data_IF_495854534229
#
_entry.id   IF_495854534229
#
_cell.length_a   1.000
_cell.length_b   1.000
_cell.length_c   1.000
_cell.angle_alpha   90.00
_cell.angle_beta   90.00
_cell.angle_gamma   90.00
#
_symmetry.space_group_name_H-M   'P 1'
#
loop_
_entity.id
_entity.type
_entity.pdbx_description
1 polymer ?
#
# COMPACT_ATOMS: atom_id res chain seq x y z
N UNK A 1 5.30 -5.79 28.49
CA UNK A 1 6.31 -5.93 26.98
C UNK A 1 6.81 -7.41 26.80
N UNK A 2 6.73 -7.63 25.62
CA UNK A 2 7.04 -9.01 25.16
C UNK A 2 8.50 -9.29 25.45
N UNK A 3 8.75 -10.50 25.91
CA UNK A 3 10.65 -10.49 26.17
C UNK A 3 11.25 -10.91 25.36
N UNK A 4 12.50 -10.84 25.29
CA UNK A 4 13.38 -10.73 24.21
C UNK A 4 13.25 -12.55 23.72
N UNK A 5 13.02 -13.57 24.73
CA UNK A 5 12.94 -14.69 24.78
C UNK A 5 11.79 -14.98 23.55
N UNK A 6 10.61 -14.43 24.21
CA UNK A 6 9.11 -14.54 23.77
C UNK A 6 9.19 -14.43 21.85
N UNK A 7 10.33 -12.77 21.53
CA UNK A 7 10.12 -12.72 20.36
C UNK A 7 10.99 -13.19 19.43
N UNK A 8 11.88 -14.24 20.24
CA UNK A 8 12.77 -15.11 19.61
C UNK A 8 12.03 -16.48 18.94
N UNK A 9 11.61 -17.12 20.26
CA UNK A 9 10.59 -17.88 20.01
C UNK A 9 9.64 -17.41 18.63
N UNK A 10 8.80 -16.27 18.67
CA UNK A 10 7.53 -16.19 17.67
C UNK A 10 8.44 -16.17 16.30
N UNK A 11 9.76 -15.40 16.22
CA UNK A 11 10.77 -15.66 14.88
C UNK A 11 10.80 -17.02 14.43
N UNK A 12 10.95 -18.16 15.36
CA UNK A 12 11.16 -19.30 15.13
C UNK A 12 10.05 -19.82 14.25
N UNK A 13 8.72 -19.64 15.12
CA UNK A 13 7.29 -20.00 15.10
C UNK A 13 6.58 -19.58 13.76
N UNK A 14 7.63 -18.44 13.57
CA UNK A 14 7.19 -17.74 11.87
C UNK A 14 7.94 -18.25 10.55
N UNK A 15 9.41 -18.38 11.62
CA UNK A 15 9.88 -18.76 10.04
C UNK A 15 9.47 -20.82 9.69
N UNK A 16 9.55 -20.94 10.65
CA UNK A 16 9.00 -22.86 10.62
C UNK A 16 7.47 -23.05 9.61
N UNK A 17 6.77 -21.97 9.97
CA UNK A 17 5.25 -21.93 9.61
C UNK A 17 5.65 -21.45 7.86
N UNK A 18 6.50 -20.54 7.72
CA UNK A 18 6.72 -19.90 6.41
C UNK A 18 7.53 -21.01 5.27
N UNK A 19 8.63 -21.60 5.95
CA UNK A 19 8.89 -22.64 4.90
C UNK A 19 8.35 -23.77 4.89
N UNK A 20 7.19 -24.22 5.20
CA UNK A 20 6.01 -25.01 4.89
C UNK A 20 4.93 -24.43 4.12
N UNK A 21 4.57 -23.01 4.16
CA UNK A 21 3.25 -22.96 3.88
C UNK A 21 3.42 -21.60 2.68
N UNK A 22 4.68 -21.02 2.29
CA UNK A 22 4.79 -19.87 1.82
C UNK A 22 4.75 -20.72 0.37
N UNK A 23 4.28 -19.65 -0.68
CA UNK A 23 4.06 -20.31 -2.28
C UNK A 23 5.31 -20.37 -3.00
N UNK A 24 5.93 -21.36 -2.96
CA UNK A 24 7.16 -21.39 -3.42
C UNK A 24 6.73 -21.15 -5.21
N UNK A 25 7.71 -20.59 -5.64
CA UNK A 25 8.17 -20.02 -7.10
C UNK A 25 6.93 -19.52 -7.75
N UNK A 26 5.90 -18.68 -7.09
CA UNK A 26 4.57 -18.25 -7.12
C UNK A 26 5.21 -16.96 -8.24
N UNK A 27 6.36 -16.35 -8.51
CA UNK A 27 6.53 -15.29 -10.02
C UNK A 27 6.16 -16.20 -11.47
N UNK A 28 6.65 -17.44 -10.93
CA UNK A 28 6.33 -18.20 -12.43
C UNK A 28 5.08 -18.91 -12.92
N UNK A 29 4.72 -18.94 -11.94
CA UNK A 29 3.16 -19.27 -11.77
C UNK A 29 2.04 -18.20 -12.34
N UNK A 30 3.06 -16.80 -11.96
CA UNK A 30 1.93 -15.56 -11.98
C UNK A 30 2.09 -14.65 -13.40
N UNK A 31 2.08 -15.78 -14.13
CA UNK A 31 1.95 -14.96 -15.62
C UNK A 31 0.81 -14.50 -16.30
N UNK A 32 -0.48 -14.28 -15.65
CA UNK A 32 -1.52 -13.80 -16.13
C UNK A 32 -2.52 -13.06 -14.66
N UNK A 33 -2.94 -12.46 -15.12
CA UNK A 33 -3.63 -11.57 -14.02
C UNK A 33 -4.28 -12.47 -13.09
N UNK A 34 -5.42 -13.23 -13.77
CA UNK A 34 -6.09 -14.01 -12.68
C UNK A 34 -5.25 -15.06 -11.65
N UNK A 35 -4.22 -15.97 -12.31
CA UNK A 35 -3.30 -16.77 -11.86
C UNK A 35 -2.29 -15.78 -10.33
N UNK A 36 -2.57 -14.66 -10.71
CA UNK A 36 -1.73 -13.33 -9.58
C UNK A 36 -2.58 -13.46 -8.24
N UNK A 37 -4.17 -12.98 -9.00
CA UNK A 37 -5.06 -12.70 -8.04
C UNK A 37 -6.09 -14.32 -7.53
N UNK A 38 -5.68 -15.62 -7.89
CA UNK A 38 -6.06 -16.51 -7.35
C UNK A 38 -4.96 -16.85 -6.32
N UNK A 39 -3.56 -16.37 -6.62
CA UNK A 39 -2.17 -16.87 -5.64
C UNK A 39 -2.29 -16.02 -4.37
N UNK A 40 -3.18 -14.74 -4.77
CA UNK A 40 -3.40 -13.52 -3.71
C UNK A 40 -4.37 -14.26 -2.89
N UNK A 41 -5.63 -14.85 -3.26
CA UNK A 41 -6.32 -14.97 -2.42
C UNK A 41 -6.04 -16.42 -1.16
N UNK A 42 -5.05 -17.25 -2.15
CA UNK A 42 -4.91 -18.60 -1.48
C UNK A 42 -4.19 -18.57 -0.16
N UNK A 43 -3.27 -17.50 -0.58
CA UNK A 43 -2.29 -16.84 0.40
C UNK A 43 -2.88 -16.06 1.14
N UNK A 44 -3.48 -15.42 1.36
CA UNK A 44 -4.43 -14.89 2.06
C UNK A 44 -4.95 -15.83 3.06
N UNK A 45 -6.07 -16.21 2.30
CA UNK A 45 -6.49 -17.67 3.36
C UNK A 45 -5.48 -18.53 4.58
N UNK A 46 -4.16 -18.54 4.15
CA UNK A 46 -3.41 -19.24 4.78
C UNK A 46 -3.20 -18.30 5.92
N UNK A 47 -2.39 -16.70 5.79
CA UNK A 47 -2.34 -16.19 6.53
C UNK A 47 -3.36 -16.00 7.88
N UNK A 48 -4.39 -15.75 7.22
CA UNK A 48 -5.54 -15.33 8.33
C UNK A 48 -5.93 -16.87 9.27
N UNK A 49 -5.82 -18.07 8.69
CA UNK A 49 -5.81 -19.41 9.48
C UNK A 49 -4.88 -19.27 10.43
N UNK A 50 -3.06 -18.58 10.23
CA UNK A 50 -2.33 -18.94 10.95
C UNK A 50 -1.88 -17.64 11.98
N UNK A 51 -3.18 -16.79 11.65
CA UNK A 51 -3.16 -15.63 12.51
C UNK A 51 -2.21 -14.50 12.17
N UNK A 52 -1.60 -14.16 10.91
CA UNK A 52 -0.25 -13.22 10.33
C UNK A 52 -1.60 -12.40 9.47
N UNK A 53 -2.20 -12.59 9.19
CA UNK A 53 -2.92 -11.72 8.25
C UNK A 53 -3.57 -10.14 8.79
N UNK A 54 -3.56 -10.17 9.59
CA UNK A 54 -4.02 -8.80 10.40
C UNK A 54 -3.07 -8.81 12.13
N UNK A 55 -2.22 -9.07 11.97
CA UNK A 55 -1.61 -9.36 13.90
C UNK A 55 -1.31 -7.31 14.34
N UNK A 56 -2.01 -6.44 13.61
CA UNK A 56 -1.77 -5.46 13.78
C UNK A 56 -3.37 -4.67 14.36
N UNK A 57 -4.52 -5.66 13.99
CA UNK A 57 -5.49 -5.62 14.91
C UNK A 57 -5.82 -5.62 16.44
N UNK A 58 -6.90 -5.08 16.48
CA UNK A 58 -7.04 -5.15 17.88
C UNK A 58 -7.61 -6.67 18.52
N UNK A 59 -6.95 -7.49 19.92
CA UNK A 59 -6.80 -8.77 20.33
C UNK A 59 -8.27 -9.48 20.29
N UNK A 60 -9.80 -8.35 20.14
CA UNK A 60 -10.62 -9.25 19.86
C UNK A 60 -10.97 -9.71 18.33
N UNK A 61 -10.06 -9.64 17.45
CA UNK A 61 -10.10 -10.40 16.55
C UNK A 61 -9.27 -11.26 15.97
N UNK A 62 -9.88 -12.16 15.19
CA UNK A 62 -8.49 -13.55 15.00
C UNK A 62 -7.33 -13.03 14.52
N UNK A 63 -6.17 -13.29 15.24
CA UNK A 63 -4.66 -12.82 15.31
C UNK A 63 -4.48 -11.37 15.41
N UNK A 64 -5.04 -10.91 15.83
CA UNK A 64 -4.79 -9.42 16.43
C UNK A 64 -4.07 -9.49 17.51
N UNK A 65 -4.01 -7.79 18.33
CA UNK A 65 -3.67 -7.92 19.45
C UNK A 65 -2.09 -8.09 19.64
N UNK A 66 -1.01 -8.02 18.27
CA UNK A 66 0.20 -8.22 18.55
C UNK A 66 0.81 -7.06 18.63
N UNK A 67 2.04 -7.01 19.55
CA UNK A 67 2.47 -5.66 19.46
C UNK A 67 3.31 -5.29 18.87
N UNK A 68 3.71 -4.07 18.81
CA UNK A 68 4.57 -3.77 17.13
C UNK A 68 5.51 -4.25 17.22
N UNK A 69 6.54 -4.70 18.13
CA UNK A 69 7.72 -5.63 18.05
C UNK A 69 7.34 -7.14 17.45
N UNK A 70 6.16 -7.30 17.59
CA UNK A 70 5.85 -9.05 17.32
C UNK A 70 5.51 -8.87 15.62
N UNK A 71 5.15 -7.85 15.51
CA UNK A 71 4.23 -7.12 14.34
C UNK A 71 5.51 -7.14 13.04
N UNK A 72 6.26 -6.25 13.94
CA UNK A 72 8.09 -6.73 13.48
C UNK A 72 8.67 -7.68 12.93
N UNK A 73 8.35 -8.61 13.45
CA UNK A 73 8.82 -9.98 13.16
C UNK A 73 8.33 -10.61 12.28
N UNK A 74 7.06 -11.01 12.00
CA UNK A 74 5.76 -11.06 11.45
C UNK A 74 5.69 -10.77 9.99
N UNK A 75 6.25 -9.35 9.73
CA UNK A 75 6.53 -8.93 8.35
C UNK A 75 8.05 -9.04 8.30
N UNK A 76 9.26 -8.94 8.54
CA UNK A 76 10.24 -8.95 8.44
C UNK A 76 10.47 -10.52 7.97
N UNK A 77 10.02 -12.15 8.48
CA UNK A 77 9.86 -13.00 7.53
C UNK A 77 9.40 -13.49 6.87
N UNK A 78 8.12 -13.06 6.63
CA UNK A 78 7.14 -13.04 5.42
C UNK A 78 8.21 -12.21 4.43
N UNK A 79 8.68 -10.70 4.17
CA UNK A 79 9.71 -10.24 3.70
C UNK A 79 10.98 -11.78 2.87
N UNK A 80 11.38 -11.74 4.42
CA UNK A 80 12.67 -12.74 4.12
C UNK A 80 12.67 -14.71 3.38
N UNK A 81 10.93 -14.49 3.42
CA UNK A 81 10.98 -15.99 3.07
C UNK A 81 10.25 -15.67 1.24
N UNK A 82 10.54 -14.37 0.96
CA UNK A 82 10.39 -14.08 -0.14
C UNK A 82 8.70 -14.28 -0.66
N UNK A 83 7.77 -14.31 0.47
CA UNK A 83 6.28 -14.55 -0.12
C UNK A 83 5.79 -13.42 -0.70
N UNK A 84 4.49 -13.96 -1.61
CA UNK A 84 3.94 -12.40 -2.24
C UNK A 84 3.57 -11.65 -1.26
N UNK A 85 3.69 -10.40 -1.44
CA UNK A 85 3.15 -9.62 -0.74
C UNK A 85 1.49 -9.14 -0.94
N UNK A 86 0.53 -9.23 -0.33
CA UNK A 86 -0.60 -9.00 -0.25
C UNK A 86 -1.30 -7.60 -1.15
N UNK A 87 -1.26 -7.46 -2.19
CA UNK A 87 -1.67 -6.29 -3.24
C UNK A 87 -3.47 -6.38 -2.93
N UNK A 88 -3.69 -7.63 -3.65
CA UNK A 88 -5.19 -7.59 -3.26
C UNK A 88 -5.98 -7.31 -2.22
N UNK A 89 -5.51 -7.24 -1.08
CA UNK A 89 -5.77 -7.11 0.00
C UNK A 89 -5.36 -6.07 0.89
N UNK A 90 -4.39 -5.33 0.08
CA UNK A 90 -3.72 -4.25 0.88
C UNK A 90 -5.11 -3.19 1.56
N UNK A 91 -5.62 -3.22 0.54
CA UNK A 91 -7.30 -2.11 0.57
C UNK A 91 -7.81 -2.49 1.72
N UNK A 92 -8.12 -3.90 1.62
CA UNK A 92 -8.67 -4.65 2.90
C UNK A 92 -8.67 -4.44 4.36
N UNK A 93 -7.12 -5.12 4.92
CA UNK A 93 -6.57 -4.91 5.69
C UNK A 93 -6.44 -4.16 6.25
N UNK A 94 -5.22 -3.02 5.43
CA UNK A 94 -4.62 -1.78 6.12
C UNK A 94 -5.46 -0.85 6.03
N UNK A 95 -6.38 -0.75 5.08
CA UNK A 95 -6.79 0.80 4.90
C UNK A 95 -8.59 0.00 5.32
N UNK A 96 -9.50 -0.37 4.61
CA UNK A 96 -10.64 -0.70 5.33
C UNK A 96 -11.13 -1.12 6.76
N UNK A 97 -10.01 -2.00 7.06
CA UNK A 97 -9.84 -2.46 8.50
C UNK A 97 -9.78 -1.58 9.59
N UNK A 98 -8.96 -0.39 9.21
CA UNK A 98 -8.34 0.82 10.13
C UNK A 98 -9.27 1.73 10.13
N UNK A 99 -9.39 2.08 8.69
CA UNK A 99 -10.54 3.26 8.84
C UNK A 99 -12.30 2.73 8.97
N UNK A 100 -12.84 1.35 10.04
CA UNK A 100 -13.56 0.69 10.29
C UNK A 100 -13.29 0.48 11.79
N UNK A 101 -12.17 0.30 12.08
CA UNK A 101 -12.22 0.34 13.48
C UNK A 101 -11.97 1.54 14.13
N UNK A 102 -11.35 2.45 13.58
CA UNK A 102 -11.25 4.15 14.40
C UNK A 102 -12.49 4.69 13.53
N UNK A 103 -13.43 4.67 13.10
CA UNK A 103 -14.23 5.67 12.49
C UNK A 103 -15.64 4.85 12.20
N UNK A 104 -16.00 3.23 12.02
CA UNK A 104 -16.84 2.52 11.91
C UNK A 104 -17.91 2.54 13.08
N UNK A 105 -19.22 2.83 12.89
CA UNK A 105 -20.01 2.25 14.16
C UNK A 105 -19.56 1.11 14.61
N UNK A 106 -20.31 0.66 15.76
CA UNK A 106 -20.38 -1.10 16.07
C UNK A 106 -20.85 -1.76 14.84
N UNK A 107 -21.78 -1.59 14.60
CA UNK A 107 -22.83 -1.92 13.37
C UNK A 107 -21.89 -2.65 12.39
N UNK A 108 -21.31 -1.09 11.83
CA UNK A 108 -20.37 -1.19 10.74
C UNK A 108 -19.14 -2.24 10.71
N UNK A 109 -18.67 -2.41 11.75
CA UNK A 109 -17.27 -3.19 12.29
C UNK A 109 -18.06 -4.67 12.39
N UNK A 110 -19.20 -5.33 12.79
CA UNK A 110 -19.91 -5.99 12.91
C UNK A 110 -19.73 -6.37 11.66
N UNK A 111 -20.62 -5.77 10.71
CA UNK A 111 -20.58 -6.02 9.80
C UNK A 111 -19.93 -6.59 8.08
N UNK A 112 -18.43 -5.62 8.34
CA UNK A 112 -17.79 -5.46 7.15
C UNK A 112 -16.21 -6.32 7.74
N UNK A 113 -15.95 -5.77 8.88
CA UNK A 113 -14.94 -6.65 9.31
C UNK A 113 -14.62 -8.26 9.32
N UNK A 114 -15.67 -9.02 9.72
CA UNK A 114 -15.66 -10.26 9.78
C UNK A 114 -15.50 -10.67 8.07
N UNK A 115 -16.17 -10.10 7.03
CA UNK A 115 -15.84 -10.45 5.60
C UNK A 115 -14.76 -10.29 5.00
N UNK A 116 -14.18 -9.20 6.15
CA UNK A 116 -12.63 -9.09 5.26
C UNK A 116 -11.25 -10.03 5.82
N UNK A 117 -11.65 -10.75 6.78
CA UNK A 117 -10.71 -11.82 7.06
C UNK A 117 -11.33 -13.14 6.60
N UNK A 118 -12.42 -13.36 5.61
CA UNK A 118 -13.47 -14.04 4.70
C UNK A 118 -12.78 -13.97 3.47
N UNK A 119 -12.08 -12.83 2.71
CA UNK A 119 -11.58 -13.04 1.86
C UNK A 119 -12.46 -11.64 1.12
N UNK A 120 -13.26 -10.39 1.43
CA UNK A 120 -13.55 -9.59 0.90
C UNK A 120 -12.93 -8.40 0.46
N UNK A 121 -12.53 -8.15 -0.60
CA UNK A 121 -11.69 -7.18 -1.59
C UNK A 121 -12.22 -5.85 -1.51
N UNK A 122 -11.63 -5.03 -0.88
CA UNK A 122 -11.72 -3.40 -0.56
C UNK A 122 -10.88 -2.89 -1.64
N UNK A 123 -11.19 -1.73 -2.23
CA UNK A 123 -10.60 -0.56 -2.86
C UNK A 123 -10.47 0.62 -2.18
N UNK A 124 -9.62 1.84 -2.90
CA UNK A 124 -10.13 3.15 -2.23
C UNK A 124 -10.36 3.90 -3.68
N UNK A 125 -11.40 4.70 -3.66
CA UNK A 125 -12.19 5.72 -4.75
C UNK A 125 -11.56 7.24 -3.89
N UNK A 126 -10.10 7.47 -3.81
CA UNK A 126 -10.34 8.70 -3.96
C UNK A 126 -9.79 9.95 -4.82
N UNK A 127 -8.60 9.62 -5.54
CA UNK A 127 -8.53 10.64 -6.56
C UNK A 127 -9.08 10.70 -7.72
N UNK A 128 -8.88 11.66 -8.29
CA UNK A 128 -10.36 12.10 -9.55
C UNK A 128 -8.82 12.27 -10.77
N UNK A 129 -9.95 12.25 -12.07
CA UNK A 129 -8.56 12.69 -12.98
C UNK A 129 -8.32 14.28 -12.74
N UNK A 130 -8.83 15.43 -12.24
CA UNK A 130 -8.50 16.29 -11.61
C UNK A 130 -7.96 16.51 -10.01
N UNK A 131 -8.17 15.53 -9.69
CA UNK A 131 -7.86 15.47 -7.89
C UNK A 131 -6.99 14.48 -7.46
N UNK A 132 -5.49 14.61 -7.57
CA UNK A 132 -4.64 13.80 -7.17
C UNK A 132 -3.74 13.79 -5.80
N UNK A 133 -2.83 15.08 -6.18
CA UNK A 133 -2.43 15.84 -4.53
C UNK A 133 -2.83 16.74 -4.54
N UNK A 134 -3.71 17.28 -5.06
CA UNK A 134 -4.86 18.27 -4.45
C UNK A 134 -6.56 17.04 -4.10
N UNK A 135 -6.35 16.41 -3.25
CA UNK A 135 -7.16 15.65 -2.81
C UNK A 135 -8.86 16.42 -2.22
N UNK A 136 -8.46 17.37 -1.77
CA UNK A 136 -9.14 18.22 -1.41
C UNK A 136 -10.10 18.93 -2.15
N UNK A 137 -9.70 18.79 -3.76
CA UNK A 137 -10.61 19.36 -4.83
C UNK A 137 -11.53 18.08 -5.65
N UNK A 138 -11.92 17.02 -4.65
CA UNK A 138 -12.75 16.35 -5.31
C UNK A 138 -13.68 16.30 -5.24
N UNK A 139 -14.55 16.03 -6.43
CA UNK A 139 -15.82 16.90 -7.08
C UNK A 139 -17.02 15.86 -7.51
N UNK A 140 -16.22 14.35 -7.25
CA UNK A 140 -17.40 13.11 -7.17
C UNK A 140 -18.34 13.67 -6.19
N UNK A 141 -20.02 13.72 -6.52
CA UNK A 141 -20.80 14.30 -6.07
C UNK A 141 -22.01 12.95 -5.16
N UNK A 142 -22.40 13.43 -4.08
CA UNK A 142 -22.82 12.84 -3.02
C UNK A 142 -24.41 13.37 -2.47
N UNK A 143 -25.46 13.21 -3.55
CA UNK A 143 -26.39 13.85 -2.97
C UNK A 143 -27.75 13.24 -1.61
N UNK A 144 -27.97 13.61 -0.96
CA UNK A 144 -28.26 13.06 0.00
C UNK A 144 -30.26 13.08 -0.43
N UNK A 145 -30.78 11.97 -0.67
CA UNK A 145 -32.13 11.68 -1.25
C UNK A 145 -33.21 10.58 -0.27
N UNK A 146 -33.84 10.88 0.95
CA UNK A 146 -34.17 10.74 1.88
C UNK A 146 -33.26 9.40 2.66
N UNK A 147 -33.06 8.26 2.73
CA UNK A 147 -32.00 7.10 3.57
C UNK A 147 -31.28 6.96 2.87
N UNK A 148 -31.07 7.12 1.49
CA UNK A 148 -29.73 7.00 0.72
C UNK A 148 -28.84 8.56 0.00
N UNK A 149 -27.32 8.14 -0.63
CA UNK A 149 -26.76 8.85 -1.25
C UNK A 149 -27.00 8.33 -2.29
N UNK A 150 -27.29 9.77 -3.59
CA UNK A 150 -26.71 9.34 -4.72
C UNK A 150 -25.52 9.72 -5.45
N UNK A 151 -25.20 9.42 -6.30
CA UNK A 151 -23.64 9.76 -6.30
C UNK A 151 -23.07 9.76 -8.02
N UNK A 152 -23.03 10.72 -8.18
CA UNK A 152 -22.26 10.86 -9.97
C UNK A 152 -20.77 11.56 -9.63
N UNK A 153 -20.08 10.67 -10.72
CA UNK A 153 -18.49 10.80 -10.62
C UNK A 153 -18.00 10.38 -11.47
N UNK A 154 -16.62 10.34 -10.79
CA UNK A 154 -15.34 9.50 -11.26
C UNK A 154 -14.41 9.29 -10.49
N UNK A 155 -13.47 7.80 -10.26
CA UNK A 155 -12.00 7.72 -9.81
C UNK A 155 -11.23 7.14 -10.56
N UNK A 156 -10.58 7.58 -10.40
CA UNK A 156 -8.79 7.06 -10.90
C UNK A 156 -7.73 6.70 -9.85
N UNK A 157 -7.27 5.37 -10.89
CA UNK A 157 -5.72 4.94 -9.65
C UNK A 157 -6.62 3.80 -8.45
N UNK A 158 -8.03 3.54 -8.79
CA UNK A 158 -8.25 2.55 -8.10
C UNK A 158 -7.58 1.70 -8.09
N UNK A 159 -6.65 1.00 -6.81
CA UNK A 159 -5.69 -0.72 -7.26
C UNK A 159 -6.55 -1.53 -6.79
N UNK A 160 -6.62 -2.63 -7.88
CA UNK A 160 -7.65 -3.64 -7.93
C UNK A 160 -8.55 -3.57 -8.01
N UNK A 161 -9.46 -2.54 -8.01
CA UNK A 161 -11.18 -1.94 -8.55
C UNK A 161 -11.97 -3.01 -8.84
N UNK A 162 -11.09 -3.75 -9.93
CA UNK A 162 -12.21 -4.70 -10.96
C UNK A 162 -12.01 -6.06 -10.47
N UNK A 163 -11.54 -6.45 -9.01
CA UNK A 163 -11.84 -7.33 -8.10
C UNK A 163 -12.32 -7.43 -6.97
N UNK A 164 -12.28 -5.71 -6.66
CA UNK A 164 -13.03 -5.24 -5.25
C UNK A 164 -14.86 -5.73 -5.25
N UNK A 165 -14.98 -5.80 -3.89
CA UNK A 165 -16.30 -5.87 -3.64
C UNK A 165 -17.01 -5.06 -3.28
N UNK A 166 -15.79 -3.63 -2.23
CA UNK A 166 -16.41 -3.36 -1.79
C UNK A 166 -15.18 -2.05 -1.91
N UNK A 167 -15.71 -0.47 -2.03
CA UNK A 167 -15.11 0.64 -2.46
C UNK A 167 -14.49 1.89 -0.66
N UNK A 168 -14.08 2.14 -0.47
CA UNK A 168 -13.84 3.71 0.04
C UNK A 168 -14.02 4.50 -0.74
N UNK A 169 -15.15 5.39 -0.37
CA UNK A 169 -15.37 6.10 -1.21
C UNK A 169 -15.40 7.55 -0.78
N UNK A 170 -14.67 8.66 -0.97
CA UNK A 170 -14.56 9.81 -0.86
C UNK A 170 -14.98 10.53 -2.19
N UNK A 171 -16.36 11.47 -0.93
CA UNK A 171 -17.41 12.02 -1.91
C UNK A 171 -17.54 13.64 -1.94
N UNK A 172 -18.16 14.24 -2.21
CA UNK A 172 -18.84 15.68 -2.05
C UNK A 172 -20.16 16.06 -1.67
N UNK A 173 -20.22 16.29 -0.86
CA UNK A 173 -21.90 16.51 -0.18
C UNK A 173 -22.63 18.24 -0.03
N UNK A 174 -20.92 18.73 -0.13
CA UNK A 174 -21.17 20.00 0.38
C UNK A 174 -20.19 21.08 -0.55
N UNK A 175 -20.75 22.20 -1.44
CA UNK A 175 -19.45 23.01 -1.88
C UNK A 175 -19.66 24.74 -1.31
N UNK A 176 -20.23 25.12 0.02
CA UNK A 176 -20.39 26.48 0.24
C UNK A 176 -19.44 26.25 1.10
N UNK A 177 -18.04 25.49 1.35
CA UNK A 177 -17.34 25.96 2.37
C UNK A 177 -15.57 25.83 1.77
N UNK A 178 -14.65 25.68 2.42
CA UNK A 178 -13.28 25.06 1.97
C UNK A 178 -13.18 23.68 1.64
N UNK A 179 -12.43 23.92 0.57
CA UNK A 179 -12.34 22.44 -0.16
C UNK A 179 -12.36 21.05 0.85
N UNK A 180 -11.55 21.11 1.65
CA UNK A 180 -11.59 19.86 2.97
C UNK A 180 -13.16 20.17 3.83
N UNK A 181 -13.97 20.92 3.42
CA UNK A 181 -15.34 20.72 4.24
C UNK A 181 -16.04 20.67 3.50
N UNK A 182 -17.15 19.62 3.53
CA UNK A 182 -18.54 19.46 2.53
C UNK A 182 -18.16 17.66 2.04
N UNK A 183 -16.54 17.49 2.68
CA UNK A 183 -16.50 15.31 2.27
C UNK A 183 -17.57 14.61 3.10
N UNK A 184 -17.72 13.74 2.40
CA UNK A 184 -18.27 12.64 3.21
C UNK A 184 -17.94 11.53 2.42
N UNK A 185 -17.66 10.18 3.40
CA UNK A 185 -17.10 9.53 3.42
C UNK A 185 -18.22 8.42 3.55
N UNK A 186 -17.93 7.36 2.42
CA UNK A 186 -18.77 6.19 1.80
C UNK A 186 -18.60 4.64 2.03
N UNK A 187 -18.95 3.61 2.43
CA UNK A 187 -19.11 2.81 1.97
C UNK A 187 -20.01 1.86 0.63
N UNK A 188 -19.12 2.17 -0.16
CA UNK A 188 -19.57 1.74 -1.93
C UNK A 188 -19.77 0.41 -1.91
N UNK A 189 -20.43 -0.47 -2.35
CA UNK A 189 -20.74 -1.48 -2.96
C UNK A 189 -20.28 -1.65 -4.42
N UNK A 190 -18.91 -2.46 -4.86
CA UNK A 190 -18.80 -2.46 -6.13
C UNK A 190 -20.00 -2.96 -7.23
N UNK A 191 -20.31 -3.72 -6.64
CA UNK A 191 -21.91 -4.48 -7.59
C UNK A 191 -23.06 -3.82 -7.46
N UNK A 192 -23.11 -2.34 -6.88
CA UNK A 192 -24.55 -1.60 -7.27
C UNK A 192 -24.61 -1.01 -8.35
N UNK A 193 -25.84 -0.97 -8.90
CA UNK A 193 -26.27 -0.24 -10.33
C UNK A 193 -25.70 1.05 -10.33
N UNK A 194 -24.95 1.28 -11.56
CA UNK A 194 -24.52 2.87 -12.11
C UNK A 194 -22.87 2.37 -11.66
N UNK A 195 -22.25 1.74 -10.70
CA UNK A 195 -20.77 1.38 -10.92
C UNK A 195 -20.04 0.49 -11.64
N UNK A 196 -19.31 1.25 -12.59
CA UNK A 196 -18.47 0.58 -13.69
C UNK A 196 -16.96 0.56 -13.24
N UNK A 197 -16.10 -0.22 -13.03
CA UNK A 197 -14.57 -0.53 -12.92
C UNK A 197 -13.91 -0.81 -14.08
N UNK A 198 -13.61 -0.01 -14.98
CA UNK A 198 -12.52 -0.09 -16.34
C UNK A 198 -11.06 -0.16 -15.84
N UNK A 199 -9.86 -1.36 -16.11
CA UNK A 199 -9.02 -1.94 -15.63
C UNK A 199 -7.74 -0.54 -17.22
N UNK A 200 -6.87 -0.25 -16.11
CA UNK A 200 -5.84 1.15 -17.09
C UNK A 200 -5.01 0.68 -17.56
N UNK A 201 -4.63 0.00 -18.28
CA UNK A 201 -3.60 -0.50 -19.02
C UNK A 201 -1.94 0.53 -18.76
N UNK A 202 -1.28 0.03 -17.97
CA UNK A 202 -0.05 0.69 -17.62
C UNK A 202 0.54 0.41 -18.53
N UNK A 203 2.63 1.02 -18.93
CA UNK A 203 3.30 1.26 -19.48
C UNK A 203 3.82 -0.77 -18.82
N UNK A 204 4.12 -0.73 -17.91
CA UNK A 204 4.34 -2.25 -17.86
C UNK A 204 3.20 -3.28 -18.58
N UNK A 205 2.14 -3.19 -18.36
CA UNK A 205 1.48 -3.88 -19.03
C UNK A 205 0.42 -4.52 -18.54
N UNK A 206 0.28 -4.43 -16.63
CA UNK A 206 -0.93 -4.96 -16.14
C UNK A 206 -1.98 -4.25 -16.42
N UNK A 207 -2.94 -4.64 -15.56
CA UNK A 207 -4.15 -3.48 -14.86
C UNK A 207 -4.40 -3.65 -13.84
N UNK A 208 -3.37 -3.86 -12.83
CA UNK A 208 -3.89 -3.45 -10.95
C UNK A 208 -4.40 -2.27 -11.01
N UNK A 209 -4.65 -0.90 -11.69
CA UNK A 209 -5.02 0.10 -11.67
C UNK A 209 -6.57 -0.08 -12.06
N UNK A 210 -7.73 0.63 -11.83
CA UNK A 210 -8.84 1.40 -12.81
C UNK A 210 -9.37 2.78 -12.49
N UNK A 211 -9.90 2.98 -13.67
CA UNK A 211 -11.38 4.26 -13.42
C UNK A 211 -12.27 3.19 -12.94
N UNK A 212 -13.07 4.17 -11.60
CA UNK A 212 -14.47 3.82 -11.29
C UNK A 212 -15.60 5.19 -11.72
N UNK A 213 -16.25 4.72 -12.50
CA UNK A 213 -17.54 5.65 -12.81
C UNK A 213 -18.95 5.29 -11.74
N UNK A 214 -19.15 6.62 -11.45
CA UNK A 214 -20.64 6.42 -10.89
C UNK A 214 -21.63 6.99 -11.72
N UNK A 215 -22.27 6.45 -12.16
CA UNK A 215 -24.04 7.25 -12.67
C UNK A 215 -24.87 7.13 -11.86
N UNK A 216 -25.33 7.57 -11.19
CA UNK A 216 -26.76 7.42 -10.06
C UNK A 216 -26.60 6.67 -9.26
N UNK A 217 -25.41 6.40 -8.53
CA UNK A 217 -25.14 5.27 -7.42
C UNK A 217 -25.68 5.39 -6.36
N UNK A 218 -26.71 4.68 -5.88
CA UNK A 218 -27.29 4.80 -4.71
C UNK A 218 -26.48 4.02 -3.02
N UNK A 219 -26.51 4.72 -2.51
CA UNK A 219 -25.83 4.11 -1.24
C UNK A 219 -26.15 4.61 0.19
N UNK A 220 -26.59 3.53 0.65
CA UNK A 220 -27.80 4.13 1.90
C UNK A 220 -26.71 4.80 3.25
N UNK A 221 -27.78 5.43 3.80
CA UNK A 221 -27.08 6.12 4.69
C UNK A 221 -26.26 5.83 6.28
N UNK A 222 -26.80 4.63 6.39
CA UNK A 222 -25.93 3.41 7.13
C UNK A 222 -24.84 3.03 6.77
N UNK A 223 -24.44 3.47 5.79
CA UNK A 223 -23.27 2.94 4.80
C UNK A 223 -22.16 4.07 4.60
N UNK A 224 -22.25 5.53 5.97
CA UNK A 224 -21.62 6.50 5.80
C UNK A 224 -20.34 6.32 7.44
N UNK A 225 -19.39 6.50 7.04
CA UNK A 225 -18.39 6.90 7.70
C UNK A 225 -17.92 8.33 8.69
N UNK A 226 -18.26 8.19 9.32
CA UNK A 226 -18.42 9.76 10.82
C UNK A 226 -19.52 10.16 9.89
N UNK A 227 -19.90 11.76 10.58
CA UNK A 227 -20.94 12.83 9.71
C UNK A 227 -20.76 12.95 8.51
N UNK A 228 -21.39 13.81 8.02
CA UNK A 228 -21.60 14.43 6.69
C UNK A 228 -20.69 15.46 7.03
N UNK A 229 -19.74 15.77 5.89
CA UNK A 229 -18.83 16.84 6.40
C UNK A 229 -17.76 16.06 7.03
N UNK A 230 -17.22 15.14 6.97
CA UNK A 230 -15.84 15.07 8.33
C UNK A 230 -15.27 13.94 6.89
N UNK A 231 -15.86 13.40 5.87
CA UNK A 231 -14.99 12.57 5.32
C UNK A 231 -13.82 13.11 4.97
N UNK A 232 -13.06 14.25 5.29
CA UNK A 232 -11.79 14.84 5.16
C UNK A 232 -10.76 14.03 6.36
N UNK A 233 -11.45 14.31 7.55
CA UNK A 233 -10.55 13.20 8.44
C UNK A 233 -10.73 12.06 8.54
N UNK A 234 -11.98 11.17 8.41
CA UNK A 234 -11.32 10.26 7.66
C UNK A 234 -10.34 9.40 6.62
N UNK A 235 -10.52 10.38 5.47
CA UNK A 235 -9.72 9.66 4.88
C UNK A 235 -8.41 10.60 5.07
N UNK A 236 -8.13 11.18 6.14
CA UNK A 236 -6.56 11.43 6.66
C UNK A 236 -6.42 10.16 7.35
N UNK A 237 -7.31 9.50 8.68
CA UNK A 237 -6.84 8.61 9.09
C UNK A 237 -6.78 7.21 8.46
N UNK A 238 -7.54 7.27 7.12
CA UNK A 238 -7.37 6.15 6.10
C UNK A 238 -6.07 6.05 5.61
N UNK A 239 -5.22 7.33 5.24
CA UNK A 239 -3.67 7.29 4.91
C UNK A 239 -2.76 7.72 5.40
N UNK A 240 -3.35 7.72 6.94
CA UNK A 240 -2.60 7.43 7.69
C UNK A 240 -2.13 5.91 8.90
N UNK A 241 -2.73 5.39 8.01
CA UNK A 241 -2.62 4.00 8.47
C UNK A 241 -1.69 2.92 7.99
N UNK A 242 -1.50 3.44 6.38
CA UNK A 242 -0.52 2.63 5.45
C UNK A 242 0.68 3.15 5.80
N UNK A 243 1.02 4.30 6.91
CA UNK A 243 2.06 4.73 7.06
C UNK A 243 3.36 4.05 8.38
N UNK A 244 4.12 3.04 8.29
CA UNK A 244 4.49 2.86 9.60
C UNK A 244 5.21 1.06 8.91
N UNK A 245 4.73 0.21 9.35
CA UNK A 245 4.96 -1.32 9.23
C UNK A 245 5.20 -1.48 7.83
N UNK A 246 4.15 -1.07 6.88
CA UNK A 246 4.20 -0.93 5.48
C UNK A 246 5.51 -0.67 5.16
N UNK A 247 6.30 0.07 5.45
CA UNK A 247 8.23 0.93 5.06
C UNK A 247 8.29 -0.01 5.32
N UNK A 248 8.59 -0.54 6.64
CA UNK A 248 9.65 -1.40 6.77
C UNK A 248 9.42 -2.91 6.75
N UNK A 249 8.17 -3.55 6.11
CA UNK A 249 7.92 -4.85 5.72
C UNK A 249 9.01 -4.33 4.00
N UNK A 250 8.69 -3.81 3.24
CA UNK A 250 9.24 -2.87 1.91
C UNK A 250 10.45 -2.87 1.95
N UNK A 251 11.07 -1.95 3.00
CA UNK A 251 12.67 -2.25 3.29
C UNK A 251 13.12 -3.33 3.07
N UNK A 252 12.86 -4.36 4.11
CA UNK A 252 13.22 -5.80 4.84
C UNK A 252 13.45 -6.61 3.36
N UNK A 253 12.24 -6.48 2.05
CA UNK A 253 11.86 -7.14 0.93
C UNK A 253 13.27 -6.55 -0.27
N UNK A 254 13.30 -5.04 0.41
CA UNK A 254 14.39 -4.43 -0.83
C UNK A 254 15.90 -5.26 -0.31
N UNK A 255 15.66 -5.24 1.14
CA UNK A 255 17.25 -6.15 1.63
C UNK A 255 17.38 -7.40 1.15
N UNK A 256 16.24 -8.43 1.12
CA UNK A 256 15.84 -9.64 0.59
C UNK A 256 16.25 -9.83 -1.24
N UNK A 257 15.76 -8.26 -1.61
CA UNK A 257 15.87 -8.15 -3.08
C UNK A 257 17.51 -8.46 -3.52
N UNK A 258 18.93 -7.82 -2.74
CA UNK A 258 19.93 -7.66 -3.00
C UNK A 258 20.60 -8.64 -3.15
N UNK A 259 19.86 -9.98 -2.94
CA UNK A 259 20.88 -11.20 -3.62
C UNK A 259 20.10 -11.78 -5.04
N UNK A 260 19.15 -11.01 -5.10
CA UNK A 260 18.64 -11.67 -6.93
C UNK A 260 19.73 -10.61 -7.83
N UNK A 261 20.06 -9.35 -7.37
CA UNK A 261 20.97 -8.41 -8.04
C UNK A 261 22.47 -8.96 -7.73
N UNK A 262 22.65 -9.50 -6.95
CA UNK A 262 24.27 -10.04 -6.65
C UNK A 262 24.05 -11.33 -7.86
N UNK A 263 23.32 -12.37 -7.54
CA UNK A 263 23.19 -13.57 -8.60
C UNK A 263 23.17 -12.73 -9.95
N UNK A 264 22.11 -11.80 -10.35
CA UNK A 264 22.32 -11.25 -12.09
C UNK A 264 24.09 -10.64 -12.18
N UNK A 265 24.43 -10.37 -11.41
CA UNK A 265 26.16 -9.47 -11.55
C UNK A 265 27.24 -11.04 -11.78
N UNK A 266 26.76 -11.86 -10.79
CA UNK A 266 27.73 -13.30 -11.45
C UNK A 266 27.24 -13.49 -12.59
N UNK A 267 26.11 -13.92 -12.81
CA UNK A 267 25.69 -14.77 -13.85
C UNK A 267 26.30 -14.26 -15.15
N UNK A 268 26.33 -12.81 -15.25
CA UNK A 268 26.21 -11.90 -16.20
C UNK A 268 28.08 -11.60 -16.60
N UNK A 269 28.36 -12.50 -15.84
CA UNK A 269 30.51 -11.91 -15.71
C UNK A 269 30.50 -10.84 -15.78
N UNK A 270 30.20 -9.87 -14.93
CA UNK A 270 29.91 -8.27 -14.53
C UNK A 270 30.78 -7.79 -12.89
N UNK A 271 31.29 -9.12 -12.69
CA UNK A 271 31.73 -9.32 -11.27
C UNK A 271 33.19 -8.45 -11.10
N UNK A 272 33.93 -8.87 -12.16
CA UNK A 272 34.92 -7.32 -12.26
C UNK A 272 34.85 -6.80 -13.07
N UNK A 273 33.46 -6.03 -12.91
CA UNK A 273 33.50 -4.53 -13.37
C UNK A 273 33.68 -3.67 -12.23
N UNK A 274 34.49 -2.99 -12.28
CA UNK A 274 35.10 -1.60 -10.69
C UNK A 274 33.76 -0.94 -10.44
N UNK A 275 33.20 -0.64 -11.75
CA UNK A 275 32.31 0.56 -11.60
C UNK A 275 30.63 -0.14 -11.32
N UNK A 276 30.47 -1.32 -11.57
CA UNK A 276 29.83 -2.15 -10.70
C UNK A 276 29.71 -2.73 -9.45
N UNK A 277 30.69 -3.07 -8.99
CA UNK A 277 31.34 -3.39 -7.78
C UNK A 277 30.83 -2.16 -6.57
N UNK A 278 31.44 -1.07 -7.44
CA UNK A 278 31.34 0.47 -6.49
C UNK A 278 29.91 0.88 -6.51
N UNK A 279 28.97 0.50 -7.78
CA UNK A 279 27.79 1.03 -7.14
C UNK A 279 26.80 -0.12 -6.66
N UNK A 280 27.07 -1.28 -6.46
CA UNK A 280 26.27 -2.49 -5.64
C UNK A 280 26.88 -2.28 -4.29
N UNK A 281 27.98 -1.66 -4.09
CA UNK A 281 28.48 -1.47 -2.52
C UNK A 281 27.71 -0.07 -2.29
N UNK A 282 27.86 0.78 -2.92
CA UNK A 282 26.65 2.02 -2.47
C UNK A 282 25.46 1.98 -2.35
N UNK A 283 25.04 0.74 -3.67
CA UNK A 283 23.55 0.48 -3.23
C UNK A 283 23.20 -0.12 -1.82
N UNK A 284 24.16 -1.28 -1.10
CA UNK A 284 24.02 -1.99 -0.24
C UNK A 284 23.78 -1.10 0.98
N UNK A 285 24.72 -0.01 0.97
CA UNK A 285 24.86 0.71 2.05
C UNK A 285 23.80 1.51 2.14
N UNK A 286 22.66 2.19 1.18
CA UNK A 286 21.79 3.13 1.01
C UNK A 286 20.38 1.59 1.52
N UNK A 287 20.17 0.55 1.11
CA UNK A 287 19.73 -0.19 1.32
C UNK A 287 19.53 -0.78 2.91
N UNK A 288 20.74 -0.90 3.80
CA UNK A 288 20.86 -0.95 4.96
C UNK A 288 20.50 0.15 6.04
N UNK A 289 20.84 1.58 5.57
CA UNK A 289 20.29 2.96 6.04
C UNK A 289 18.80 3.25 5.99
N UNK A 290 18.04 2.51 4.51
CA UNK A 290 16.71 2.37 4.51
C UNK A 290 15.91 1.80 5.75
N UNK A 291 16.48 0.01 6.14
CA UNK A 291 16.03 -0.60 7.12
C UNK A 291 16.34 -0.34 8.27
N UNK A 292 17.64 0.85 8.46
CA UNK A 292 17.76 1.18 9.95
C UNK A 292 16.99 2.45 10.08
N UNK A 293 16.63 3.01 8.92
CA UNK A 293 15.64 3.88 9.30
C UNK A 293 14.14 3.57 9.26
N UNK A 294 13.71 2.54 8.94
CA UNK A 294 12.61 2.24 8.97
C UNK A 294 12.49 1.67 10.88
N UNK A 295 13.53 1.18 10.77
CA UNK A 295 13.91 0.57 12.98
C UNK A 295 13.55 1.50 13.27
N UNK A 296 14.68 2.59 13.48
CA UNK A 296 14.36 3.58 14.09
C UNK A 296 12.77 4.31 14.58
N UNK A 297 12.32 4.41 12.91
CA UNK A 297 10.87 5.04 13.10
C UNK A 297 9.75 3.63 14.25
N UNK A 298 10.17 2.92 13.73
CA UNK A 298 9.22 1.55 14.81
C UNK A 298 9.82 1.83 16.25
N UNK A 299 10.93 2.18 16.88
CA UNK A 299 11.21 2.06 18.11
C UNK A 299 11.10 3.30 18.74
N UNK A 300 10.69 4.26 17.84
CA UNK A 300 10.44 5.97 18.64
C UNK A 300 8.45 5.61 18.28
N UNK A 301 7.98 4.51 17.53
CA UNK A 301 7.04 5.09 17.63
C UNK A 301 6.46 3.98 18.98
N UNK A 302 6.94 2.56 18.95
CA UNK A 302 6.98 1.81 20.42
C UNK A 302 7.15 2.87 21.65
N UNK A 303 7.95 3.63 22.17
CA UNK A 303 8.35 4.69 22.45
C UNK A 303 7.30 5.43 22.99
N UNK A 304 6.38 6.06 22.02
CA UNK A 304 5.17 7.34 21.88
C UNK A 304 6.02 8.02 21.60
N UNK A 305 7.10 8.32 21.24
CA UNK A 305 8.27 9.37 20.02
C UNK A 305 8.27 9.70 19.19
N UNK A 306 6.85 8.96 18.28
CA UNK A 306 6.85 9.50 16.68
C UNK A 306 6.73 10.65 16.46
N UNK A 307 6.77 11.39 15.92
CA UNK A 307 7.08 12.94 14.82
C UNK A 307 6.05 12.48 13.27
N UNK A 308 5.51 13.62 13.35
CA UNK A 308 4.75 14.25 12.42
C UNK A 308 6.36 14.41 11.09
N UNK A 309 6.12 13.17 9.83
CA UNK A 309 7.02 13.10 9.82
C UNK A 309 8.00 12.25 9.53
N UNK A 310 8.41 11.44 10.37
CA UNK A 310 9.05 10.49 10.25
C UNK A 310 8.86 9.20 8.61
N UNK A 311 7.86 8.86 8.74
CA UNK A 311 7.28 8.48 7.36
C UNK A 311 7.38 8.62 6.39
N UNK A 312 7.16 9.92 6.21
CA UNK A 312 7.39 10.86 5.05
C UNK A 312 9.27 10.82 4.34
N UNK A 313 9.90 10.79 5.63
CA UNK A 313 11.56 10.76 5.19
C UNK A 313 11.53 9.47 4.70
N UNK A 314 10.96 8.06 5.30
CA UNK A 314 11.33 6.90 5.13
C UNK A 314 10.73 6.82 3.49
N UNK A 315 9.75 6.95 3.32
CA UNK A 315 9.13 6.88 2.32
C UNK A 315 9.73 7.93 1.48
N UNK A 316 10.76 8.82 1.59
CA UNK A 316 11.39 9.92 -0.01
C UNK A 316 12.46 8.82 -0.18
N UNK A 317 13.13 8.25 0.98
CA UNK A 317 14.22 7.66 0.80
C UNK A 317 14.03 5.88 0.04
N UNK A 318 13.12 5.23 0.53
CA UNK A 318 12.68 3.78 0.19
C UNK A 318 12.33 3.99 -1.33
N UNK A 319 11.96 5.49 -2.12
CA UNK A 319 11.99 5.19 -3.34
C UNK A 319 12.77 5.22 -4.50
N UNK A 320 13.84 5.95 -3.62
CA UNK A 320 15.14 6.48 -4.23
C UNK A 320 15.68 5.59 -4.80
N UNK A 321 16.02 4.88 -3.37
CA UNK A 321 17.10 3.59 -2.90
C UNK A 321 16.44 2.50 -4.02
N UNK A 322 14.91 2.01 -4.11
CA UNK A 322 14.08 1.11 -5.21
C UNK A 322 14.68 1.48 -6.24
N UNK A 323 14.58 2.79 -6.86
CA UNK A 323 14.66 2.86 -8.76
C UNK A 323 16.39 2.88 -8.26
N UNK A 324 16.92 3.10 -7.05
CA UNK A 324 18.76 2.90 -7.64
C UNK A 324 18.76 1.09 -7.95
N UNK A 325 18.38 0.82 -7.18
CA UNK A 325 18.31 -0.89 -6.99
C UNK A 325 17.73 -1.14 -8.50
N UNK A 326 16.08 -0.72 -8.98
CA UNK A 326 16.02 -1.15 -10.89
C UNK A 326 16.87 -0.90 -11.67
N UNK A 327 17.37 0.32 -11.09
CA UNK A 327 18.09 1.04 -12.03
C UNK A 327 19.68 0.08 -12.67
N UNK A 328 20.46 -0.39 -11.40
CA UNK A 328 21.09 -0.98 -11.15
C UNK A 328 21.16 -2.84 -12.00
N UNK A 329 19.92 -3.35 -11.78
CA UNK A 329 19.53 -4.32 -12.36
C UNK A 329 19.68 -4.16 -13.85
N UNK A 330 18.76 -3.40 -14.41
CA UNK A 330 18.91 -3.20 -15.79
C UNK A 330 20.39 -3.11 -16.41
N UNK A 331 20.67 -2.41 -15.76
CA UNK A 331 22.07 -2.11 -16.33
C UNK A 331 23.41 -2.90 -16.31
N UNK A 332 23.34 -4.17 -15.27
CA UNK A 332 24.15 -5.23 -15.26
C UNK A 332 23.85 -6.32 -16.16
N UNK A 333 22.18 -6.22 -16.14
CA UNK A 333 22.00 -7.20 -17.30
C UNK A 333 22.01 -7.22 -18.92
N UNK A 334 22.27 -5.79 -18.84
CA UNK A 334 22.44 -4.99 -20.36
C UNK A 334 21.10 -4.76 -21.19
N UNK A 335 21.60 -5.55 -22.89
CA UNK A 335 20.00 -5.68 -23.62
C UNK A 335 18.78 -6.59 -23.11
N UNK A 336 19.35 -7.28 -22.19
CA UNK A 336 18.72 -8.43 -21.46
C UNK A 336 17.86 -8.31 -20.38
N UNK A 337 18.43 -6.91 -20.49
CA UNK A 337 17.54 -6.48 -18.94
C UNK A 337 16.73 -5.11 -19.59
N UNK A 338 17.02 -4.84 -20.98
CA UNK A 338 16.00 -3.79 -21.43
C UNK A 338 15.09 -4.53 -22.07
N UNK A 339 15.33 -5.80 -22.24
CA UNK A 339 13.76 -6.79 -23.19
C UNK A 339 12.72 -7.02 -22.24
N UNK A 340 11.61 -6.66 -22.59
CA UNK A 340 10.03 -6.93 -21.65
C UNK A 340 9.89 -8.08 -22.04
N UNK A 341 10.56 -9.38 -21.15
CA UNK A 341 9.98 -10.36 -21.03
C UNK A 341 7.99 -10.90 -20.70
N UNK A 342 7.58 -12.06 -21.22
CA UNK A 342 6.35 -12.52 -20.43
C UNK A 342 6.08 -11.98 -18.99
N UNK A 343 5.11 -10.95 -18.66
CA UNK A 343 5.09 -10.43 -17.63
C UNK A 343 4.75 -11.50 -16.34
N UNK A 344 5.50 -11.33 -15.22
CA UNK A 344 5.03 -11.73 -14.17
C UNK A 344 4.39 -10.78 -13.47
N UNK A 345 3.30 -10.87 -13.37
CA UNK A 345 2.46 -10.03 -12.56
C UNK A 345 2.94 -10.30 -10.77
N UNK A 346 2.77 -9.28 -10.17
CA UNK A 346 3.66 -9.26 -8.81
C UNK A 346 3.12 -7.50 -8.32
N UNK A 347 2.80 -7.22 -6.91
CA UNK A 347 3.01 -6.42 -6.43
C UNK A 347 4.31 -5.28 -6.38
N UNK A 348 4.57 -4.49 -7.64
CA UNK A 348 5.66 -3.66 -7.48
C UNK A 348 6.72 -4.13 -7.73
N UNK A 349 8.03 -3.69 -7.08
CA UNK A 349 9.19 -4.14 -7.58
C UNK A 349 10.06 -5.80 -7.00
N UNK A 350 8.87 -6.58 -7.81
CA UNK A 350 9.50 -7.94 -7.25
C UNK A 350 9.07 -8.82 -7.91
N UNK A 351 8.79 -8.46 -9.51
CA UNK A 351 8.55 -9.56 -10.54
C UNK A 351 9.56 -10.56 -11.26
N UNK A 352 10.68 -9.88 -10.39
CA UNK A 352 12.30 -10.71 -11.28
C UNK A 352 12.12 -9.97 -12.62
N UNK A 353 11.56 -9.53 -13.50
CA UNK A 353 11.58 -8.83 -14.47
C UNK A 353 12.89 -7.14 -14.29
N UNK A 354 13.66 -7.33 -14.65
CA UNK A 354 14.32 -5.93 -14.23
C UNK A 354 13.78 -4.50 -15.05
N UNK A 355 13.60 -4.70 -15.92
CA UNK A 355 12.72 -3.80 -17.20
C UNK A 355 11.30 -3.15 -16.28
N UNK A 356 10.37 -4.57 -15.79
CA UNK A 356 9.36 -4.35 -15.65
C UNK A 356 8.78 -3.82 -14.12
N UNK A 357 10.17 -4.16 -13.31
CA UNK A 357 10.57 -3.59 -12.15
C UNK A 357 11.09 -1.96 -11.78
N UNK A 358 11.42 -1.64 -12.67
CA UNK A 358 12.44 -0.26 -13.03
C UNK A 358 10.98 1.05 -13.13
N UNK A 359 9.85 -0.05 -14.66
CA UNK A 359 9.20 0.69 -15.16
C UNK A 359 8.04 0.98 -13.00
N UNK A 360 7.97 -0.20 -13.17
CA UNK A 360 6.73 0.18 -11.66
C UNK A 360 7.84 1.13 -10.46
N UNK A 361 8.72 0.95 -10.41
CA UNK A 361 9.70 1.78 -9.41
C UNK A 361 8.90 3.40 -9.42
N UNK A 362 8.68 4.25 -10.36
CA UNK A 362 7.80 5.17 -10.88
C UNK A 362 7.01 5.93 -9.97
N UNK A 363 6.00 4.28 -9.47
CA UNK A 363 5.00 4.66 -8.66
C UNK A 363 5.03 4.95 -7.33
N UNK A 364 6.18 4.71 -6.85
CA UNK A 364 6.48 4.86 -5.33
C UNK A 364 6.90 6.31 -5.14
N UNK A 365 7.40 7.42 -6.51
CA UNK A 365 7.35 8.60 -5.94
C UNK A 365 6.02 9.65 -6.31
N UNK A 366 5.01 8.47 -7.18
CA UNK A 366 3.76 9.25 -6.63
C UNK A 366 2.23 8.77 -5.29
N UNK A 367 2.44 7.52 -5.88
CA UNK A 367 1.65 7.21 -4.66
C UNK A 367 1.74 7.40 -3.53
N UNK A 368 0.48 7.37 -2.52
CA UNK A 368 1.05 7.09 -1.41
C UNK A 368 1.58 9.06 -0.89
N UNK A 369 0.87 10.11 -1.29
CA UNK A 369 1.43 11.26 -1.46
C UNK A 369 2.89 11.66 -2.51
N UNK A 370 3.05 11.97 -3.41
CA UNK A 370 4.07 12.51 -3.94
C UNK A 370 5.24 12.75 -3.49
N UNK A 371 6.33 12.93 -4.33
CA UNK A 371 7.34 13.35 -3.44
C UNK A 371 7.56 14.75 -2.63
N UNK A 372 6.72 15.39 -3.66
CA UNK A 372 6.98 16.75 -3.38
C UNK A 372 5.76 16.70 -1.99
N UNK A 373 4.75 16.07 -1.99
CA UNK A 373 3.90 16.03 -0.97
C UNK A 373 4.46 15.89 -0.22
N UNK A 374 5.24 14.76 0.15
CA UNK A 374 6.11 14.34 1.59
C UNK A 374 7.26 15.20 1.44
N UNK A 375 7.87 16.25 0.66
CA UNK A 375 8.51 16.76 1.18
C UNK A 375 7.85 17.55 2.00
N UNK A 376 6.44 18.52 1.20
CA UNK A 376 6.11 19.75 2.17
C UNK A 376 5.19 19.21 3.65
N UNK A 377 5.14 17.89 3.84
CA UNK A 377 4.76 17.82 4.86
C UNK A 377 6.17 17.68 6.10
N UNK A 378 7.36 17.34 5.29
CA UNK A 378 8.46 17.63 6.16
C UNK A 378 8.87 18.51 6.71
N UNK A 379 8.47 19.85 5.56
CA UNK A 379 9.02 20.97 5.78
C UNK A 379 8.15 21.77 6.59
N UNK A 380 6.74 21.92 6.51
CA UNK A 380 5.52 21.90 7.57
C UNK A 380 5.12 21.41 8.73
N UNK A 381 5.35 20.27 8.95
CA UNK A 381 4.68 19.44 10.13
C UNK A 381 6.29 19.10 10.94
N UNK A 382 7.11 18.54 10.48
CA UNK A 382 8.28 18.05 11.23
C UNK A 382 9.53 19.76 11.63
N UNK A 383 9.59 20.60 10.90
CA UNK A 383 10.71 21.63 10.73
C UNK A 383 9.81 22.89 10.76
N UNK A 384 8.30 22.52 11.15
CA UNK A 384 7.48 24.02 11.34
C UNK A 384 7.85 25.56 10.35
N UNK A 385 7.91 25.09 8.98
CA UNK A 385 8.32 25.81 7.97
C UNK A 385 7.05 26.58 7.52
N UNK A 386 6.96 27.81 7.15
CA UNK A 386 6.15 28.54 6.94
C UNK A 386 4.82 27.60 5.61
N UNK A 387 4.12 27.93 5.16
CA UNK A 387 3.37 26.81 4.01
C UNK A 387 3.61 27.87 3.16
N UNK A 388 3.39 27.62 1.80
CA UNK A 388 3.72 28.43 0.79
C UNK A 388 2.22 29.31 0.77
N UNK A 389 2.06 31.31 0.58
CA UNK A 389 1.52 31.66 0.56
C UNK A 389 0.14 31.26 -0.95
N UNK A 390 -1.00 31.46 -0.48
CA UNK A 390 -1.90 30.99 -1.23
C UNK A 390 -2.13 32.07 -2.57
N UNK A 391 -1.76 31.28 -3.67
CA UNK A 391 -2.12 32.66 -4.85
C UNK A 391 -0.55 32.40 -5.64
N UNK A 392 0.13 32.12 -5.43
CA UNK A 392 0.96 31.72 -6.67
C UNK A 392 0.83 30.93 -7.49
N UNK A 393 0.34 31.02 -8.51
CA UNK A 393 0.26 30.51 -9.94
C UNK A 393 1.49 30.96 -10.72
N UNK A 394 2.09 30.14 -11.10
CA UNK A 394 2.90 30.04 -11.62
C UNK A 394 2.74 30.40 -13.68
#
# INVERSE_FOLDING_TARGET
>A
MTSEADLKRLRKEVCDWLDDNAPQGWRKACTRQEAFVDTQRDWYKKLVAAGYATPHWPASWPGGGRSLAEQKIIYEEIARADAPRLILYFGSTYHAASTLLEWGAPEQQAKYLPRILEGEVWCQGFSEPNAGSDLAAVSTRAELRGDRYVINGQKIWSTMAPYADRCLLLTRTDNSGANQVGLTFLLLDMKAKGVQARPINQITGDEKFAEIFLDDVEVPVEDRLGAEGEGWAVAQATLSSERGLTLLELSERLRGAMWRLATSIQQKIRQDDPGIQRDFGRLTTKVEACCALADQFLQRRIAGQEQAGDASIIKLFYARVLRDYVSLGVRVTGLDGQYRAPMTYGGGQETGNWMVDFMNSYNWSIAGGSDEIQRNIIAERLLRMPREPKGWRL
#
